data_IF_118475666878
#
_entry.id   IF_118475666878
#
_cell.length_a   1.000
_cell.length_b   1.000
_cell.length_c   1.000
_cell.angle_alpha   90.00
_cell.angle_beta   90.00
_cell.angle_gamma   90.00
#
_symmetry.space_group_name_H-M   'P 1'
#
loop_
_entity.id
_entity.type
_entity.pdbx_description
1 polymer ?
#
# COMPACT_ATOMS: atom_id res chain seq x y z
N UNK A 1 2.44 -12.41 -6.00
CA UNK A 1 3.74 -13.05 -6.71
C UNK A 1 4.57 -12.05 -7.16
N UNK A 2 4.43 -10.33 -7.05
CA UNK A 2 5.61 -9.72 -7.56
C UNK A 2 6.66 -9.63 -7.08
N UNK A 3 7.06 -9.81 -5.90
CA UNK A 3 7.73 -9.72 -4.70
C UNK A 3 8.67 -11.62 -4.98
N UNK A 4 7.90 -12.23 -4.75
CA UNK A 4 8.70 -13.41 -4.93
C UNK A 4 9.76 -14.02 -3.26
N UNK A 5 9.03 -13.72 -2.65
CA UNK A 5 9.46 -13.76 -1.29
C UNK A 5 9.33 -15.26 -0.50
N UNK A 6 10.65 -15.88 -0.22
CA UNK A 6 10.82 -16.40 0.48
C UNK A 6 11.21 -16.76 1.99
N UNK A 7 10.47 -17.31 2.92
CA UNK A 7 10.13 -17.09 4.29
C UNK A 7 11.54 -17.92 4.80
N UNK A 8 12.26 -17.36 5.54
CA UNK A 8 13.11 -17.48 6.17
C UNK A 8 13.34 -18.01 7.70
N UNK A 9 12.44 -17.08 8.53
CA UNK A 9 12.55 -17.71 10.23
C UNK A 9 10.95 -16.86 10.02
N UNK A 10 10.61 -17.02 11.58
CA UNK A 10 9.87 -16.68 12.02
C UNK A 10 8.19 -16.85 11.52
N UNK A 11 8.17 -18.22 11.40
CA UNK A 11 7.31 -18.52 10.76
C UNK A 11 6.21 -18.70 12.23
N UNK A 12 6.23 -19.04 13.13
CA UNK A 12 4.81 -18.53 14.34
C UNK A 12 4.29 -17.51 14.03
N UNK A 13 5.01 -16.02 13.70
CA UNK A 13 4.66 -14.95 13.78
C UNK A 13 3.72 -14.66 12.33
N UNK A 14 3.64 -15.40 11.37
CA UNK A 14 2.69 -14.97 10.34
C UNK A 14 1.61 -14.29 10.68
N UNK A 15 0.83 -14.21 12.24
CA UNK A 15 -0.34 -13.31 12.59
C UNK A 15 0.11 -11.96 12.99
N UNK A 16 1.57 -11.44 12.91
CA UNK A 16 2.47 -10.49 13.44
C UNK A 16 1.38 -8.79 12.49
N UNK A 17 1.04 -8.03 13.46
CA UNK A 17 0.73 -6.91 12.55
C UNK A 17 1.45 -5.56 12.99
N UNK A 18 1.04 -4.77 12.01
CA UNK A 18 1.30 -3.06 12.18
C UNK A 18 0.77 -2.75 13.72
N UNK A 19 2.00 -2.22 14.38
CA UNK A 19 1.09 -0.99 15.85
C UNK A 19 0.14 -0.09 15.40
N UNK A 20 -0.80 0.21 16.04
CA UNK A 20 -1.96 0.49 15.54
C UNK A 20 -1.87 2.03 16.01
N UNK A 21 -0.84 2.48 16.78
CA UNK A 21 -0.37 3.77 17.10
C UNK A 21 0.61 4.36 16.14
N UNK A 22 1.68 3.25 15.63
CA UNK A 22 2.27 3.65 14.58
C UNK A 22 1.97 3.58 13.18
N UNK A 23 0.41 3.45 12.94
CA UNK A 23 -0.39 3.60 11.50
C UNK A 23 -1.11 4.83 11.93
N UNK A 24 -1.64 4.81 13.22
CA UNK A 24 -2.14 6.62 13.20
C UNK A 24 -1.59 7.83 13.30
N UNK A 25 0.12 7.29 13.36
CA UNK A 25 0.73 8.73 13.59
C UNK A 25 1.56 8.88 12.36
N UNK A 26 1.51 7.88 10.98
CA UNK A 26 1.53 7.68 10.03
C UNK A 26 1.23 9.13 9.23
N UNK A 27 1.88 9.79 8.16
CA UNK A 27 1.48 10.37 7.68
C UNK A 27 0.64 10.07 6.19
N UNK A 28 1.03 8.97 5.68
CA UNK A 28 0.62 7.97 4.52
C UNK A 28 1.16 6.46 4.81
N UNK A 29 0.57 5.25 4.99
CA UNK A 29 1.19 4.16 4.55
C UNK A 29 2.51 3.70 3.87
N UNK A 30 3.11 4.97 3.31
CA UNK A 30 4.37 5.25 2.77
C UNK A 30 5.03 4.84 4.15
N UNK A 31 4.69 5.77 5.13
CA UNK A 31 6.25 5.79 6.14
C UNK A 31 6.15 4.29 6.86
N UNK A 32 5.26 3.33 6.58
CA UNK A 32 5.30 2.35 7.60
C UNK A 32 6.75 1.23 7.14
N UNK A 33 7.12 1.73 5.78
CA UNK A 33 8.02 0.64 5.32
C UNK A 33 9.70 1.85 4.76
N UNK A 34 10.81 1.31 5.31
CA UNK A 34 12.00 1.68 4.80
C UNK A 34 12.94 1.22 4.59
N UNK A 35 14.33 1.07 4.90
CA UNK A 35 15.46 0.46 4.89
C UNK A 35 15.69 0.64 6.28
N UNK A 36 16.76 -0.52 6.61
CA UNK A 36 17.03 -0.61 7.93
C UNK A 36 17.55 0.64 8.78
N UNK A 37 16.29 1.38 10.09
CA UNK A 37 16.58 2.63 10.28
C UNK A 37 16.38 2.03 11.99
N UNK A 38 17.21 2.50 12.68
CA UNK A 38 17.36 2.31 14.25
C UNK A 38 16.32 3.64 15.10
N UNK A 39 16.14 4.64 14.25
CA UNK A 39 15.56 6.01 14.87
C UNK A 39 13.90 5.84 14.64
N UNK A 40 13.31 4.59 13.62
CA UNK A 40 11.95 4.48 13.61
C UNK A 40 11.57 3.23 13.72
N UNK A 41 11.23 3.46 14.71
CA UNK A 41 10.21 1.65 15.43
C UNK A 41 9.32 1.49 14.60
N UNK A 42 8.50 0.34 14.69
CA UNK A 42 7.47 -0.19 14.42
C UNK A 42 7.13 -0.21 12.82
N UNK A 43 8.01 -0.21 11.63
CA UNK A 43 8.32 -0.13 10.17
C UNK A 43 8.89 -1.28 9.79
N UNK A 44 7.78 -1.66 8.38
CA UNK A 44 8.58 -2.81 7.50
C UNK A 44 10.37 -2.35 7.38
N UNK A 45 11.29 -3.17 8.28
CA UNK A 45 13.02 -2.79 7.95
C UNK A 45 12.95 -3.81 6.38
N UNK A 46 13.59 -2.89 5.22
CA UNK A 46 13.84 -3.34 4.55
C UNK A 46 15.48 -3.58 3.96
N UNK A 47 16.97 -4.63 4.09
CA UNK A 47 17.98 -4.72 4.33
C UNK A 47 18.57 -5.14 2.99
N UNK A 48 18.63 -4.70 2.09
CA UNK A 48 19.47 -4.66 0.77
C UNK A 48 21.13 -4.90 1.18
N UNK A 49 22.56 -4.83 0.41
CA UNK A 49 23.45 -5.16 0.32
C UNK A 49 24.32 -4.75 1.62
N UNK A 50 24.14 -3.10 1.46
CA UNK A 50 24.77 -2.17 2.15
C UNK A 50 23.92 -2.33 3.76
N UNK A 51 23.11 -2.60 4.22
CA UNK A 51 22.49 -3.07 5.51
C UNK A 51 22.70 -4.28 5.93
N UNK A 52 23.06 -5.43 5.08
CA UNK A 52 23.45 -6.55 5.29
C UNK A 52 25.04 -6.49 5.73
N UNK A 53 25.84 -5.46 4.89
CA UNK A 53 27.26 -5.28 5.03
C UNK A 53 27.62 -4.78 6.28
N UNK A 54 26.69 -3.70 6.58
CA UNK A 54 26.53 -3.16 7.83
C UNK A 54 26.62 -3.98 9.21
N UNK A 55 25.40 -4.86 9.08
CA UNK A 55 25.29 -6.10 10.44
C UNK A 55 26.44 -6.90 10.49
N UNK A 56 27.08 -7.25 9.40
CA UNK A 56 28.25 -8.30 9.27
C UNK A 56 29.72 -7.94 9.52
N UNK A 57 30.10 -6.31 8.79
CA UNK A 57 31.54 -6.01 8.59
C UNK A 57 31.75 -5.33 9.87
N UNK A 58 31.84 -6.29 10.85
CA UNK A 58 32.69 -5.31 12.47
C UNK A 58 32.96 -6.54 13.32
N UNK A 59 33.64 -6.51 14.11
CA UNK A 59 33.75 -7.36 15.53
C UNK A 59 32.89 -8.09 15.44
N UNK A 60 33.04 -9.34 16.10
CA UNK A 60 31.51 -10.38 16.58
C UNK A 60 30.66 -9.84 17.70
N UNK A 61 31.05 -9.11 18.40
CA UNK A 61 30.28 -8.63 19.70
C UNK A 61 29.78 -7.14 19.01
N UNK A 62 30.34 -6.49 18.04
CA UNK A 62 29.39 -5.30 17.48
C UNK A 62 28.43 -5.86 16.45
N UNK A 63 28.79 -6.74 15.47
CA UNK A 63 27.41 -7.63 15.04
C UNK A 63 26.58 -7.86 15.90
N UNK A 64 26.61 -9.10 16.64
CA UNK A 64 25.50 -9.47 17.47
C UNK A 64 24.49 -8.24 18.26
N UNK A 65 25.60 -7.04 18.73
CA UNK A 65 24.80 -5.84 19.39
C UNK A 65 24.17 -4.98 17.94
N UNK A 66 24.40 -4.90 16.74
CA UNK A 66 23.29 -4.50 15.74
C UNK A 66 22.44 -5.42 15.72
N UNK A 67 22.98 -6.32 15.46
CA UNK A 67 21.57 -7.33 15.42
C UNK A 67 20.50 -7.73 16.37
N UNK A 68 21.05 -7.52 17.45
CA UNK A 68 20.22 -7.38 19.11
C UNK A 68 19.42 -6.24 19.09
N UNK A 69 19.53 -5.04 18.67
CA UNK A 69 19.00 -4.07 18.21
C UNK A 69 17.84 -3.81 17.15
N UNK A 70 17.82 -4.80 16.46
CA UNK A 70 16.43 -4.77 15.99
C UNK A 70 15.59 -5.14 16.64
N UNK A 71 15.45 -5.98 17.72
CA UNK A 71 14.32 -6.16 18.64
C UNK A 71 13.89 -5.12 18.70
N UNK A 72 14.30 -3.65 19.24
CA UNK A 72 13.67 -2.39 19.85
C UNK A 72 13.09 -1.79 18.47
N UNK A 73 13.11 -2.37 17.61
CA UNK A 73 12.45 -1.77 16.64
C UNK A 73 11.19 -2.31 16.29
N UNK A 74 10.74 -3.48 17.17
CA UNK A 74 9.57 -3.64 16.73
C UNK A 74 8.61 -4.06 15.49
N UNK A 75 10.12 -4.12 14.34
CA UNK A 75 9.26 -4.02 13.36
C UNK A 75 8.46 -5.74 13.33
N UNK A 76 6.95 -5.24 12.10
CA UNK A 76 6.25 -6.31 12.01
C UNK A 76 6.63 -7.39 10.91
N UNK A 77 7.91 -6.55 9.98
CA UNK A 77 8.31 -7.82 9.21
C UNK A 77 9.74 -7.19 8.84
N UNK A 78 10.92 -8.49 8.43
CA UNK A 78 11.63 -8.13 8.05
C UNK A 78 12.25 -8.47 6.85
N UNK A 79 12.51 -8.10 5.67
CA UNK A 79 13.05 -8.30 4.21
C UNK A 79 14.43 -8.22 3.75
N UNK A 80 15.15 -9.25 3.51
CA UNK A 80 16.53 -9.46 2.48
C UNK A 80 15.61 -9.39 1.41
N UNK A 81 16.83 -8.43 0.71
CA UNK A 81 16.50 -8.17 -0.55
C UNK A 81 18.09 -8.22 -1.39
N UNK A 82 18.06 -8.04 -2.47
CA UNK A 82 19.39 -8.34 -3.24
C UNK A 82 20.00 -9.62 -3.36
N UNK A 83 19.10 -10.58 -3.28
CA UNK A 83 20.13 -12.00 -3.07
C UNK A 83 20.60 -11.98 -1.84
N UNK A 84 20.50 -11.44 -0.95
CA UNK A 84 21.27 -12.05 0.43
C UNK A 84 20.84 -12.82 0.96
N UNK A 85 21.89 -13.94 1.72
CA UNK A 85 21.72 -14.98 2.34
C UNK A 85 21.65 -14.59 3.74
N UNK A 86 20.93 -14.08 4.61
CA UNK A 86 20.56 -14.09 6.25
C UNK A 86 21.82 -15.05 6.82
N UNK A 87 22.77 -13.53 7.60
CA UNK A 87 22.96 -14.08 8.70
C UNK A 87 22.74 -14.89 10.00
N UNK A 88 23.06 -15.72 10.35
CA UNK A 88 22.93 -16.92 11.36
C UNK A 88 22.30 -16.43 12.30
N UNK A 89 23.20 -15.20 12.66
CA UNK A 89 22.65 -14.38 14.41
C UNK A 89 21.59 -13.53 13.76
N UNK A 90 20.94 -13.57 12.56
CA UNK A 90 19.97 -12.68 12.20
C UNK A 90 18.72 -13.47 12.66
N UNK A 91 19.00 -14.79 11.70
CA UNK A 91 17.51 -15.77 11.78
C UNK A 91 17.27 -16.16 13.25
N UNK A 92 18.38 -16.87 14.07
CA UNK A 92 17.87 -17.03 14.93
C UNK A 92 17.52 -15.85 16.02
N UNK A 93 17.48 -14.82 15.91
CA UNK A 93 17.11 -13.33 16.21
C UNK A 93 15.51 -13.74 16.35
N UNK A 94 15.08 -13.53 14.56
CA UNK A 94 14.20 -13.66 14.17
C UNK A 94 12.99 -14.63 14.98
N UNK A 95 13.55 -15.78 15.08
CA UNK A 95 13.03 -17.03 15.57
C UNK A 95 12.77 -16.34 16.89
N UNK A 96 13.73 -16.22 17.71
CA UNK A 96 13.31 -16.20 19.17
C UNK A 96 12.26 -14.95 19.54
N UNK A 97 12.68 -13.84 18.58
CA UNK A 97 11.80 -12.55 18.96
C UNK A 97 10.21 -12.59 18.21
N UNK A 98 9.81 -13.56 17.86
CA UNK A 98 8.85 -14.06 16.41
C UNK A 98 8.99 -12.84 15.72
N UNK A 99 9.80 -12.67 14.61
CA UNK A 99 9.80 -11.44 14.17
C UNK A 99 9.89 -12.08 12.17
N UNK A 100 8.67 -12.19 11.19
CA UNK A 100 8.86 -12.46 10.39
C UNK A 100 10.29 -11.69 9.40
N UNK A 101 11.06 -12.67 9.18
CA UNK A 101 12.05 -12.52 7.87
C UNK A 101 11.74 -13.54 6.43
N UNK A 102 11.74 -12.45 5.51
CA UNK A 102 11.03 -13.07 4.37
C UNK A 102 12.54 -12.25 3.53
N UNK A 103 13.34 -13.50 2.68
CA UNK A 103 13.88 -13.25 1.74
C UNK A 103 13.87 -12.91 -0.24
N UNK A 104 14.64 -11.94 -0.39
CA UNK A 104 14.02 -12.06 -2.36
C UNK A 104 15.09 -11.12 -3.11
N UNK A 105 15.11 -11.97 -4.67
CA UNK A 105 16.46 -11.72 -5.27
C UNK A 105 16.05 -10.27 -6.04
N UNK A 106 14.52 -9.23 -5.24
CA UNK A 106 14.89 -8.49 -5.87
C UNK A 106 15.42 -7.41 -5.16
N UNK A 107 15.44 -6.25 -5.65
CA UNK A 107 16.42 -4.99 -5.35
C UNK A 107 15.81 -4.26 -4.23
N UNK A 108 16.45 -4.08 -3.14
CA UNK A 108 16.06 -3.14 -2.32
C UNK A 108 15.45 -2.21 -2.14
N UNK A 109 15.69 -1.22 -3.38
CA UNK A 109 14.47 -0.15 -3.92
C UNK A 109 13.64 -0.75 -4.67
N UNK A 110 13.30 -1.58 -5.52
CA UNK A 110 11.58 -1.96 -5.65
C UNK A 110 11.14 -2.42 -4.57
N UNK A 111 11.71 -3.05 -3.81
CA UNK A 111 10.76 -3.84 -2.72
C UNK A 111 10.47 -2.36 -1.95
N UNK A 112 11.18 -1.63 -1.40
CA UNK A 112 10.16 -0.65 -0.94
C UNK A 112 9.48 0.61 -1.83
N UNK A 113 10.01 0.68 -2.83
CA UNK A 113 8.81 1.18 -3.74
C UNK A 113 7.14 0.30 -3.93
N UNK A 114 7.14 -0.73 -4.39
CA UNK A 114 6.50 -1.51 -4.11
C UNK A 114 5.35 -1.59 -2.82
N UNK A 115 6.03 -1.81 -1.91
CA UNK A 115 5.62 -1.97 -0.53
C UNK A 115 5.21 -0.39 -0.25
N UNK A 116 5.97 0.42 -0.07
CA UNK A 116 5.40 1.85 0.02
C UNK A 116 3.63 2.34 -0.92
N UNK A 117 3.80 1.78 -1.84
CA UNK A 117 2.39 2.73 -3.27
C UNK A 117 1.32 0.96 -2.63
N UNK A 118 1.52 -0.16 -2.40
CA UNK A 118 0.95 -1.00 -1.90
C UNK A 118 0.66 -0.67 -0.20
N UNK A 119 1.10 -0.56 1.06
CA UNK A 119 0.66 0.36 1.91
C UNK A 119 -0.26 1.42 2.10
N UNK A 120 0.06 2.31 1.30
CA UNK A 120 -0.38 3.66 1.12
C UNK A 120 -1.77 3.54 0.28
N UNK A 121 -1.87 2.62 -0.27
CA UNK A 121 -3.06 2.14 -0.78
C UNK A 121 -3.99 1.14 0.48
N UNK A 122 -2.97 0.99 1.51
CA UNK A 122 -3.99 -0.66 2.11
C UNK A 122 -4.42 0.57 3.42
N UNK A 123 -3.37 1.54 4.01
CA UNK A 123 -4.14 2.53 4.70
C UNK A 123 -4.30 4.03 4.57
N UNK A 124 -4.92 3.85 3.48
CA UNK A 124 -5.41 5.09 3.03
C UNK A 124 -7.20 5.36 4.23
N UNK A 125 -6.55 6.74 4.76
CA UNK A 125 -8.24 7.78 4.82
C UNK A 125 -8.93 6.87 3.62
N UNK A 126 -10.09 6.73 4.15
CA UNK A 126 -11.62 6.82 3.07
C UNK A 126 -12.62 7.61 3.27
N UNK A 127 -13.56 8.08 2.16
CA UNK A 127 -14.64 9.08 2.33
C UNK A 127 -15.21 8.59 1.82
N UNK A 128 -16.61 8.40 1.77
CA UNK A 128 -17.79 8.07 0.63
C UNK A 128 -18.45 9.39 0.08
N UNK A 129 -18.56 10.34 -1.10
CA UNK A 129 -19.28 11.35 -1.62
C UNK A 129 -20.37 10.80 -2.73
N UNK A 130 -21.34 11.37 -2.93
CA UNK A 130 -22.30 11.60 -3.63
C UNK A 130 -22.18 12.18 -5.21
N UNK A 131 -22.01 11.74 -6.57
CA UNK A 131 -21.43 12.17 -7.61
C UNK A 131 -21.39 11.33 -8.24
N UNK A 132 -20.73 11.86 -9.91
CA UNK A 132 -20.09 11.23 -11.00
C UNK A 132 -19.07 11.06 -11.15
N UNK A 133 -18.45 10.28 -11.21
CA UNK A 133 -16.46 10.57 -11.02
C UNK A 133 -16.20 10.04 -12.50
N UNK A 134 -15.49 10.54 -13.16
CA UNK A 134 -15.26 10.48 -14.47
C UNK A 134 -13.68 10.79 -14.95
N UNK A 135 -12.86 9.64 -15.29
CA UNK A 135 -11.37 9.97 -15.75
C UNK A 135 -11.89 10.88 -17.19
N UNK A 136 -11.54 12.38 -17.32
CA UNK A 136 -11.00 12.84 -18.61
C UNK A 136 -9.68 13.47 -18.50
N UNK A 137 -9.76 12.84 -19.72
CA UNK A 137 -8.05 12.80 -20.03
C UNK A 137 -6.73 12.71 -19.06
N UNK A 138 -7.02 11.73 -17.99
CA UNK A 138 -6.22 11.15 -17.34
C UNK A 138 -6.26 11.60 -15.86
N UNK A 139 -7.32 12.38 -15.47
CA UNK A 139 -8.04 13.16 -14.57
C UNK A 139 -8.99 12.89 -13.79
N UNK A 140 -9.16 12.96 -12.11
CA UNK A 140 -10.05 12.29 -11.88
C UNK A 140 -10.93 13.42 -11.39
N UNK A 141 -12.65 13.39 -12.35
CA UNK A 141 -13.13 14.66 -12.46
C UNK A 141 -14.67 14.30 -11.41
N UNK A 142 -14.79 15.14 -9.92
CA UNK A 142 -15.96 14.53 -9.41
C UNK A 142 -17.03 15.72 -9.54
N UNK A 143 -18.08 15.42 -10.86
CA UNK A 143 -19.10 15.82 -10.60
C UNK A 143 -20.42 15.86 -9.50
N UNK A 144 -20.75 16.81 -8.66
CA UNK A 144 -21.25 17.07 -7.44
C UNK A 144 -22.73 18.33 -8.06
N UNK A 145 -23.52 17.91 -7.09
CA UNK A 145 -24.71 18.79 -7.15
C UNK A 145 -26.19 18.14 -6.37
N UNK A 146 -27.34 18.68 -6.13
CA UNK A 146 -29.04 17.97 -6.40
C UNK A 146 -29.09 17.13 -6.48
N UNK A 147 -30.16 16.42 -6.52
CA UNK A 147 -30.47 15.33 -7.58
C UNK A 147 -31.15 15.85 -8.61
N UNK A 148 -30.87 15.62 -9.59
CA UNK A 148 -31.78 15.81 -10.62
C UNK A 148 -31.26 16.91 -11.72
N UNK A 149 -30.11 17.55 -11.14
CA UNK A 149 -29.40 18.34 -11.79
C UNK A 149 -28.80 17.80 -13.38
N UNK A 150 -29.09 16.76 -13.87
CA UNK A 150 -28.35 16.24 -15.16
C UNK A 150 -27.08 15.66 -14.63
N UNK A 151 -26.62 15.31 -13.33
CA UNK A 151 -25.18 15.03 -13.11
C UNK A 151 -25.09 13.38 -14.60
N UNK A 152 -25.72 12.43 -14.10
CA UNK A 152 -25.74 11.54 -14.86
C UNK A 152 -26.15 11.24 -16.49
N UNK A 153 -26.83 12.11 -16.98
CA UNK A 153 -26.89 12.95 -18.12
C UNK A 153 -25.89 13.39 -18.94
N UNK A 154 -24.93 14.56 -17.78
CA UNK A 154 -23.42 14.95 -18.34
C UNK A 154 -22.27 13.88 -18.33
N UNK A 155 -22.39 12.98 -17.37
CA UNK A 155 -21.57 11.59 -17.42
C UNK A 155 -21.82 11.17 -18.70
N UNK A 156 -23.44 10.81 -19.00
CA UNK A 156 -23.60 9.96 -20.30
C UNK A 156 -22.94 10.82 -21.32
N UNK A 157 -22.85 11.87 -21.94
CA UNK A 157 -22.85 12.76 -22.43
C UNK A 157 -20.78 12.47 -22.72
N UNK A 158 -20.58 12.79 -21.61
CA UNK A 158 -18.79 12.47 -21.13
C UNK A 158 -18.17 11.48 -21.72
N UNK A 159 -18.73 10.33 -21.63
CA UNK A 159 -18.74 9.16 -21.69
C UNK A 159 -18.79 8.90 -23.76
N UNK A 160 -19.65 9.39 -24.14
CA UNK A 160 -19.96 9.24 -25.53
C UNK A 160 -18.39 9.96 -26.32
N UNK A 161 -18.22 11.51 -26.05
CA UNK A 161 -17.20 12.11 -26.40
C UNK A 161 -15.70 10.91 -26.05
N UNK A 162 -15.56 10.12 -25.51
CA UNK A 162 -14.83 9.03 -25.03
C UNK A 162 -13.88 9.56 -23.71
N UNK A 163 -14.37 10.04 -22.89
CA UNK A 163 -14.25 9.42 -21.59
C UNK A 163 -14.74 8.73 -20.59
N UNK A 164 -13.74 8.18 -19.87
CA UNK A 164 -14.55 7.13 -18.84
C UNK A 164 -15.22 7.29 -17.93
N UNK A 165 -15.93 6.63 -17.38
CA UNK A 165 -16.77 6.08 -16.18
C UNK A 165 -16.03 5.88 -15.30
N UNK A 166 -15.48 6.04 -14.29
CA UNK A 166 -15.20 5.82 -12.83
C UNK A 166 -16.30 5.15 -12.10
N UNK A 167 -17.05 5.80 -11.49
CA UNK A 167 -18.72 5.80 -10.44
C UNK A 167 -19.47 6.38 -10.41
N UNK A 168 -21.09 6.13 -10.64
CA UNK A 168 -21.64 6.88 -10.44
C UNK A 168 -22.95 6.87 -9.14
N UNK A 169 -23.50 7.56 -8.68
CA UNK A 169 -24.25 8.09 -7.49
C UNK A 169 -23.30 8.04 -6.00
N UNK A 170 -22.38 7.03 -6.22
CA UNK A 170 -21.53 6.79 -4.86
C UNK A 170 -19.68 6.69 -5.29
N UNK A 171 -19.11 7.64 -4.54
CA UNK A 171 -17.90 7.86 -4.80
C UNK A 171 -16.62 7.38 -3.70
N UNK A 172 -16.22 6.40 -3.83
CA UNK A 172 -15.05 5.83 -2.50
C UNK A 172 -13.76 6.69 -2.99
N UNK A 173 -13.16 7.73 -2.03
CA UNK A 173 -12.22 8.99 -2.22
C UNK A 173 -11.32 8.21 -1.54
N UNK A 174 -9.70 7.84 -1.62
CA UNK A 174 -8.56 7.33 -0.93
C UNK A 174 -7.81 8.66 -0.70
N UNK A 175 -7.62 9.08 0.41
CA UNK A 175 -6.21 9.53 0.62
C UNK A 175 -4.99 9.01 0.53
N UNK A 176 -4.70 8.77 -0.65
CA UNK A 176 -3.12 8.32 -1.17
C UNK A 176 -2.19 8.73 -0.28
N UNK A 177 -1.61 10.07 -0.48
CA UNK A 177 -0.71 11.17 0.66
C UNK A 177 -1.57 12.02 0.50
N UNK A 178 -0.36 13.42 0.50
CA UNK A 178 -1.12 14.56 0.98
C UNK A 178 -1.40 15.56 -0.01
N UNK A 179 -1.20 15.05 -0.95
CA UNK A 179 -1.57 15.62 -2.61
C UNK A 179 -2.15 14.87 -3.91
N UNK A 180 -2.43 13.38 -3.20
CA UNK A 180 -3.34 12.08 -4.22
C UNK A 180 -4.38 12.11 -3.58
N UNK A 181 -5.25 12.41 -3.95
CA UNK A 181 -6.58 11.76 -3.95
C UNK A 181 -7.65 10.64 -4.91
N UNK A 182 -7.47 9.13 -4.78
CA UNK A 182 -7.69 8.28 -5.80
C UNK A 182 -9.28 8.05 -5.34
N UNK A 183 -10.18 8.45 -6.36
CA UNK A 183 -11.89 8.26 -6.52
C UNK A 183 -11.61 6.57 -6.77
N UNK A 184 -12.85 5.49 -6.61
CA UNK A 184 -13.21 4.36 -7.22
C UNK A 184 -14.82 4.21 -6.86
N UNK A 185 -15.19 3.52 -7.66
CA UNK A 185 -16.54 2.87 -7.55
C UNK A 185 -16.72 2.35 -5.88
N UNK A 186 -17.14 1.85 -5.54
CA UNK A 186 -17.85 0.97 -4.74
C UNK A 186 -18.43 -0.18 -5.37
N UNK A 187 -17.55 -1.55 -4.98
CA UNK A 187 -17.80 -2.82 -5.79
C UNK A 187 -18.96 -3.18 -6.10
N UNK A 188 -20.11 -2.52 -5.22
CA UNK A 188 -21.65 -3.23 -5.86
C UNK A 188 -22.16 -2.27 -6.97
N UNK A 189 -21.75 -1.11 -7.18
CA UNK A 189 -21.96 -0.10 -8.74
C UNK A 189 -21.30 -0.36 -9.95
N UNK A 190 -20.32 -0.94 -9.63
CA UNK A 190 -19.49 -1.00 -10.69
C UNK A 190 -20.38 -1.32 -11.88
N UNK A 191 -20.14 -0.17 -13.14
CA UNK A 191 -20.14 -0.32 -14.42
C UNK A 191 -21.79 0.18 -14.30
N UNK A 192 -22.48 0.56 -13.38
CA UNK A 192 -23.84 0.92 -13.75
C UNK A 192 -23.97 2.61 -13.50
N UNK A 193 -24.86 3.17 -14.67
CA UNK A 193 -24.92 4.69 -14.27
C UNK A 193 -26.43 4.93 -14.26
N UNK A 194 -27.18 5.48 -13.78
CA UNK A 194 -28.24 5.84 -13.40
C UNK A 194 -28.98 6.88 -14.25
N UNK A 195 -29.62 6.51 -14.90
CA UNK A 195 -30.34 7.94 -16.16
C UNK A 195 -31.32 8.25 -15.74
N UNK A 196 -32.07 9.17 -15.35
CA UNK A 196 -33.68 9.30 -14.89
C UNK A 196 -34.30 9.26 -16.49
N UNK A 197 -35.85 8.58 -16.09
CA UNK A 197 -36.51 8.06 -17.28
C UNK A 197 -36.09 6.73 -18.45
N UNK A 198 -34.53 6.69 -18.33
CA UNK A 198 -34.18 5.15 -19.00
C UNK A 198 -33.94 4.68 -18.29
N UNK A 199 -33.36 4.68 -16.97
CA UNK A 199 -33.30 3.74 -15.56
C UNK A 199 -31.80 3.70 -15.28
N UNK A 200 -31.28 2.04 -14.89
CA UNK A 200 -29.92 1.84 -14.58
C UNK A 200 -29.46 1.09 -15.61
N UNK A 201 -28.36 1.52 -16.36
CA UNK A 201 -27.70 1.36 -17.75
C UNK A 201 -26.41 0.52 -17.40
N UNK A 202 -26.07 -0.71 -18.21
CA UNK A 202 -24.77 -1.32 -17.56
C UNK A 202 -23.45 -0.75 -18.85
N UNK A 203 -22.64 0.14 -18.57
CA UNK A 203 -22.17 1.28 -19.76
C UNK A 203 -21.06 0.62 -20.10
N UNK A 204 -20.81 -0.59 -19.86
CA UNK A 204 -19.99 -1.76 -20.38
C UNK A 204 -20.75 -2.73 -21.82
N UNK A 205 -22.06 -2.87 -21.28
CA UNK A 205 -22.83 -2.93 -22.54
C UNK A 205 -23.15 -2.19 -23.56
N UNK A 206 -23.20 -1.16 -23.69
CA UNK A 206 -23.11 0.02 -24.58
C UNK A 206 -21.91 0.35 -25.08
N UNK A 207 -21.01 0.76 -24.28
CA UNK A 207 -19.79 1.23 -25.10
C UNK A 207 -18.62 0.04 -25.10
#
# INVERSE_FOLDING_TARGET
>A
AVLRWQWMAGLEASERRFDEIAVRAARSGADLVGYLNYIHPYRVQVLGEREVAYLTNASSEDCARRIARIVTLEPPVLVLCDGQNPPEALTALCERAHIPLFATQESAAFVVDVLRAYLSRHFADRTTMHGVFMDILGLGVLITGESGLGKSELGLELISRGHGLVADDAVDLFRINQTTVEGRCPELLRNLLEVRGIGLLDIRAIF
#
